data_IF_851744368070
#
_entry.id   IF_851744368070
#
_cell.length_a   1.000
_cell.length_b   1.000
_cell.length_c   1.000
_cell.angle_alpha   90.00
_cell.angle_beta   90.00
_cell.angle_gamma   90.00
#
_symmetry.space_group_name_H-M   'P 1'
#
loop_
_entity.id
_entity.type
_entity.pdbx_description
1 polymer ?
#
# COMPACT_ATOMS: atom_id res chain seq x y z
N UNK A 1 0.89 -1.99 -13.65
CA UNK A 1 1.42 -2.89 -12.84
C UNK A 1 0.75 -3.60 -11.67
N UNK A 2 0.44 -2.48 -11.05
CA UNK A 2 -0.43 -3.00 -9.85
C UNK A 2 -2.10 -3.15 -10.11
N UNK A 3 -2.24 -2.80 -11.04
CA UNK A 3 -3.84 -3.13 -11.49
C UNK A 3 -5.12 -1.90 -10.85
N UNK A 4 -6.03 -3.02 -10.88
CA UNK A 4 -7.01 -2.14 -9.88
C UNK A 4 -6.78 -1.34 -8.62
N UNK A 5 -7.49 -0.71 -8.14
CA UNK A 5 -6.95 -0.02 -6.81
C UNK A 5 -8.36 -0.23 -6.22
N UNK A 6 -8.64 -0.73 -4.78
CA UNK A 6 -9.90 -0.55 -4.20
C UNK A 6 -9.52 0.83 -2.92
N UNK A 7 -10.92 1.30 -2.76
CA UNK A 7 -10.48 2.12 -1.83
C UNK A 7 -11.67 1.92 -0.76
N UNK A 8 -11.65 1.91 0.48
CA UNK A 8 -12.11 2.26 1.40
C UNK A 8 -12.06 3.13 2.65
N UNK A 9 -12.73 3.64 3.40
CA UNK A 9 -12.94 5.02 4.46
C UNK A 9 -12.64 3.78 5.47
N UNK A 10 -12.05 4.11 6.95
CA UNK A 10 -11.59 3.82 7.55
C UNK A 10 -12.12 4.67 8.77
N UNK A 11 -12.65 3.67 9.72
CA UNK A 11 -13.32 4.62 11.21
C UNK A 11 -12.10 4.48 12.21
N UNK A 12 -11.39 5.38 12.81
CA UNK A 12 -10.72 5.00 14.29
C UNK A 12 -11.16 6.27 15.19
N UNK A 13 -12.07 5.63 16.05
CA UNK A 13 -12.86 7.02 16.34
C UNK A 13 -13.15 7.79 15.92
N UNK A 14 -12.70 9.26 16.22
CA UNK A 14 -13.04 10.76 14.88
C UNK A 14 -12.03 10.68 14.25
N UNK A 15 -11.06 9.96 13.98
CA UNK A 15 -9.98 9.97 12.86
C UNK A 15 -10.80 9.31 11.87
N UNK A 16 -10.63 9.50 10.62
CA UNK A 16 -10.81 8.44 9.46
C UNK A 16 -9.93 8.84 8.16
N UNK A 17 -10.02 7.57 7.73
CA UNK A 17 -8.33 7.13 7.30
C UNK A 17 -8.89 6.08 5.98
N UNK A 18 -8.43 6.92 4.76
CA UNK A 18 -8.26 6.22 3.15
C UNK A 18 -7.24 5.41 3.16
N UNK A 19 -7.95 3.91 2.87
CA UNK A 19 -7.10 2.61 2.81
C UNK A 19 -7.14 2.94 1.20
N UNK A 20 -6.45 2.50 0.63
CA UNK A 20 -6.39 2.01 -1.15
C UNK A 20 -5.27 1.40 -0.91
N UNK A 21 -5.95 -0.37 -1.91
CA UNK A 21 -5.27 -1.49 -1.78
C UNK A 21 -5.26 -1.78 -3.11
N UNK A 22 -4.10 -2.08 -3.80
CA UNK A 22 -3.89 -2.94 -4.96
C UNK A 22 -4.61 -4.03 -5.60
N UNK A 23 -5.00 -4.32 -6.15
CA UNK A 23 -5.43 -6.01 -6.70
C UNK A 23 -4.52 -6.43 -6.61
N UNK A 24 -3.63 -6.22 -7.29
CA UNK A 24 -2.07 -6.78 -8.09
C UNK A 24 -1.45 -7.78 -6.75
N UNK A 25 -1.25 -6.55 -6.10
CA UNK A 25 0.09 -7.16 -4.83
C UNK A 25 -0.88 -6.65 -3.10
N UNK A 26 -1.74 -6.47 -3.50
CA UNK A 26 -2.25 -5.80 -2.03
C UNK A 26 -0.83 -4.67 -1.67
N UNK A 27 -0.17 -4.29 -2.27
CA UNK A 27 0.12 -3.17 -1.80
C UNK A 27 -0.96 -1.70 -1.29
N UNK A 28 -0.60 -1.31 0.23
CA UNK A 28 -2.03 -0.14 0.55
C UNK A 28 -1.19 1.15 0.70
N UNK A 29 -1.61 2.00 0.51
CA UNK A 29 -1.79 3.56 0.91
C UNK A 29 -2.60 3.88 1.80
N UNK A 30 -2.15 4.68 2.69
CA UNK A 30 -3.22 5.06 3.62
C UNK A 30 -2.83 6.83 3.55
N UNK A 31 -3.64 7.34 4.21
CA UNK A 31 -3.88 9.04 4.12
C UNK A 31 -5.09 9.19 4.97
N UNK A 32 -5.17 10.62 5.70
CA UNK A 32 -6.48 11.24 5.95
C UNK A 32 -7.43 11.55 5.34
N UNK A 33 -8.71 11.13 5.53
CA UNK A 33 -10.11 11.46 4.39
C UNK A 33 -10.13 12.95 4.31
N UNK A 34 -10.15 13.72 5.34
CA UNK A 34 -10.09 15.36 5.16
C UNK A 34 -8.85 15.86 4.75
N UNK A 35 -7.51 15.17 3.82
CA UNK A 35 -6.85 15.60 3.33
C UNK A 35 -7.56 15.94 1.77
N UNK A 36 -8.35 16.90 1.75
CA UNK A 36 -9.08 18.14 0.69
C UNK A 36 -8.34 19.01 -0.35
N UNK A 37 -6.74 18.99 0.05
CA UNK A 37 -5.95 20.15 -1.17
C UNK A 37 -5.82 19.20 -2.49
N UNK A 38 -5.60 17.87 -2.33
CA UNK A 38 -5.88 16.83 -3.73
C UNK A 38 -6.69 16.17 -3.52
N UNK A 39 -7.37 15.35 -4.77
CA UNK A 39 -8.04 14.18 -5.39
C UNK A 39 -8.06 13.31 -4.60
N UNK A 40 -8.47 12.42 -4.91
CA UNK A 40 -8.38 10.91 -4.32
C UNK A 40 -7.53 10.61 -4.97
N UNK A 41 -8.01 10.83 -6.50
CA UNK A 41 -6.47 9.85 -7.30
C UNK A 41 -5.17 10.74 -6.82
N UNK A 42 -5.15 12.02 -6.85
CA UNK A 42 -3.53 12.74 -6.92
C UNK A 42 -3.12 12.45 -5.52
N UNK A 43 -4.17 12.13 -4.42
CA UNK A 43 -3.20 11.60 -3.13
C UNK A 43 -2.68 10.41 -3.42
N UNK A 44 -3.44 9.79 -4.08
CA UNK A 44 -3.19 8.18 -4.37
C UNK A 44 -1.74 7.92 -4.74
N UNK A 45 -1.85 8.75 -5.96
CA UNK A 45 -0.67 8.95 -6.86
C UNK A 45 0.72 9.19 -6.38
N UNK A 46 0.31 10.55 -5.56
CA UNK A 46 2.08 11.19 -4.48
C UNK A 46 2.04 9.96 -3.61
N UNK A 47 1.02 9.98 -2.92
CA UNK A 47 1.41 8.68 -1.67
C UNK A 47 2.11 7.52 -2.25
N UNK A 48 1.70 7.22 -3.32
CA UNK A 48 1.96 5.71 -3.87
C UNK A 48 3.29 5.13 -4.30
N UNK A 49 4.02 6.87 -5.13
CA UNK A 49 5.05 7.42 -5.55
C UNK A 49 6.28 7.01 -4.27
N UNK A 50 6.00 7.86 -3.34
CA UNK A 50 7.00 7.74 -2.27
C UNK A 50 6.76 6.32 -1.53
N UNK A 51 6.28 5.25 -1.35
CA UNK A 51 6.16 4.05 -0.76
C UNK A 51 6.79 3.17 -2.13
N UNK A 52 6.85 3.20 -3.38
CA UNK A 52 7.58 2.63 -4.21
C UNK A 52 8.86 2.82 -4.53
N UNK A 53 9.29 4.70 -4.13
CA UNK A 53 10.91 4.78 -4.22
C UNK A 53 10.90 4.24 -2.33
N UNK A 54 10.42 4.24 -1.43
CA UNK A 54 11.16 3.54 -0.53
C UNK A 54 11.16 1.85 -0.33
N UNK A 55 10.50 1.31 -1.42
CA UNK A 55 10.69 -0.51 -2.43
C UNK A 55 11.78 -0.58 -3.03
N UNK A 56 12.37 0.75 -3.71
CA UNK A 56 13.39 0.51 -4.22
C UNK A 56 13.13 0.85 -5.90
N UNK A 57 12.00 0.92 -6.18
CA UNK A 57 11.38 1.34 -7.86
C UNK A 57 11.96 2.77 -8.39
N UNK A 58 12.76 2.73 -9.14
CA UNK A 58 13.35 3.82 -10.00
C UNK A 58 12.14 4.82 -10.38
N UNK A 59 12.57 5.91 -10.80
CA UNK A 59 11.42 6.99 -10.99
C UNK A 59 11.11 7.27 -12.08
N UNK A 60 11.30 6.42 -12.98
CA UNK A 60 10.81 6.25 -14.57
C UNK A 60 10.06 5.01 -14.46
N UNK A 61 9.77 3.77 -13.27
CA UNK A 61 8.90 3.47 -13.74
C UNK A 61 7.83 3.81 -12.45
N UNK A 62 8.47 4.64 -11.66
CA UNK A 62 7.00 4.83 -10.68
C UNK A 62 6.39 5.79 -11.58
N UNK A 63 6.46 6.59 -11.79
CA UNK A 63 6.30 7.88 -13.51
C UNK A 63 5.32 7.20 -13.92
N UNK A 64 5.89 5.95 -14.61
CA UNK A 64 5.24 5.16 -15.71
C UNK A 64 3.80 4.68 -15.07
N UNK A 65 4.17 3.96 -13.77
CA UNK A 65 2.55 3.60 -12.65
C UNK A 65 1.94 5.17 -12.29
N UNK A 66 2.24 6.13 -12.21
CA UNK A 66 1.28 7.24 -11.70
C UNK A 66 0.58 7.56 -12.89
N UNK A 67 1.33 7.45 -14.68
CA UNK A 67 0.35 7.87 -15.69
C UNK A 67 -1.25 6.87 -15.38
N UNK A 68 -0.69 5.88 -15.88
CA UNK A 68 -1.39 4.74 -15.95
C UNK A 68 -2.60 4.84 -14.79
N UNK A 69 -2.80 4.91 -13.93
CA UNK A 69 -3.77 5.65 -12.70
C UNK A 69 -4.72 6.61 -13.08
N UNK A 70 -4.33 7.89 -13.79
CA UNK A 70 -4.47 8.79 -14.27
C UNK A 70 -6.10 8.34 -15.04
N UNK A 71 -6.34 7.49 -15.46
CA UNK A 71 -7.15 6.58 -16.45
C UNK A 71 -8.34 6.15 -15.31
N UNK A 72 -8.25 6.42 -14.06
CA UNK A 72 -8.86 5.32 -12.99
C UNK A 72 -10.48 5.56 -13.18
N UNK A 73 -11.06 4.61 -13.82
CA UNK A 73 -12.62 4.50 -14.01
C UNK A 73 -12.99 3.52 -12.22
N UNK A 74 -14.26 4.35 -11.51
CA UNK A 74 -14.49 3.76 -10.52
C UNK A 74 -15.29 2.52 -10.69
N UNK A 75 -14.65 1.42 -10.22
CA UNK A 75 -16.12 0.38 -10.10
C UNK A 75 -16.62 -0.49 -8.84
N UNK A 76 -17.33 -0.79 -9.07
CA UNK A 76 -18.29 -1.55 -8.02
C UNK A 76 -16.94 -2.37 -7.46
N UNK A 77 -16.39 -2.85 -6.16
CA UNK A 77 -16.06 -3.34 -5.48
C UNK A 77 -16.37 -4.78 -5.47
N UNK A 78 -16.04 -6.03 -6.86
CA UNK A 78 -16.73 -7.19 -6.54
C UNK A 78 -15.29 -8.59 -6.02
N UNK A 79 -14.13 -7.91 -6.30
CA UNK A 79 -13.61 -9.25 -5.73
C UNK A 79 -13.27 -9.36 -4.16
N UNK A 80 -13.86 -10.12 -3.66
CA UNK A 80 -14.03 -10.50 -2.67
C UNK A 80 -12.33 -10.75 -1.38
N UNK A 81 -12.09 -11.65 -2.52
CA UNK A 81 -10.34 -11.53 -1.73
C UNK A 81 -9.86 -10.33 -1.32
N UNK A 82 -9.80 -9.67 -2.25
CA UNK A 82 -9.35 -8.24 -2.02
C UNK A 82 -9.96 -7.55 -0.70
N UNK A 83 -11.39 -7.40 -0.50
CA UNK A 83 -12.19 -7.33 0.07
C UNK A 83 -11.87 -7.71 1.69
N UNK A 84 -12.08 -9.04 1.81
CA UNK A 84 -11.26 -9.89 3.00
C UNK A 84 -9.95 -9.29 3.44
N UNK A 85 -8.84 -9.48 2.57
CA UNK A 85 -7.78 -8.94 2.64
C UNK A 85 -7.84 -7.00 3.13
N UNK A 86 -8.87 -5.92 2.96
CA UNK A 86 -8.53 -5.17 2.94
C UNK A 86 -8.92 -5.17 4.74
N UNK A 87 -9.73 -5.64 4.94
CA UNK A 87 -10.70 -5.78 6.63
C UNK A 87 -9.32 -6.02 7.37
N UNK A 88 -8.89 -6.88 6.70
CA UNK A 88 -7.53 -7.66 7.79
C UNK A 88 -6.48 -6.63 7.89
N UNK A 89 -6.21 -5.91 6.34
CA UNK A 89 -5.27 -4.71 6.56
C UNK A 89 -5.66 -3.41 7.41
N UNK A 90 -7.16 -3.29 7.33
CA UNK A 90 -8.06 -2.17 8.44
C UNK A 90 -7.64 -2.35 9.99
N UNK A 91 -7.52 -3.96 10.20
CA UNK A 91 -7.35 -4.37 11.62
C UNK A 91 -5.99 -3.70 12.31
N UNK A 92 -5.00 -4.43 11.20
CA UNK A 92 -3.59 -3.54 11.04
C UNK A 92 -3.49 -2.46 11.21
N UNK A 93 -4.13 -1.91 10.33
CA UNK A 93 -4.02 -0.28 10.23
C UNK A 93 -4.46 0.40 11.99
N UNK A 94 -5.37 -0.03 12.36
CA UNK A 94 -5.90 0.57 13.97
C UNK A 94 -4.95 0.26 14.64
N UNK A 95 -4.62 -1.11 14.78
CA UNK A 95 -2.96 -1.34 15.86
C UNK A 95 -1.49 -0.73 15.25
N UNK A 96 -1.55 -0.34 14.21
CA UNK A 96 -0.38 0.64 13.92
C UNK A 96 -0.66 2.03 14.05
N UNK A 97 -1.55 2.41 14.01
CA UNK A 97 -1.91 3.95 13.99
C UNK A 97 -1.71 4.12 15.58
N UNK A 98 -1.75 3.41 16.38
CA UNK A 98 -1.35 3.96 17.69
C UNK A 98 -0.02 3.89 18.07
N UNK A 99 1.16 3.84 17.21
CA UNK A 99 2.57 3.52 17.24
C UNK A 99 3.19 4.59 16.39
N UNK A 100 2.59 4.93 15.46
CA UNK A 100 3.31 5.87 14.09
C UNK A 100 2.03 6.70 13.54
N UNK A 101 1.99 7.92 13.26
CA UNK A 101 1.43 8.78 12.39
C UNK A 101 2.14 9.02 10.96
N UNK A 102 2.97 8.29 10.87
CA UNK A 102 3.84 8.80 9.26
C UNK A 102 3.57 7.85 8.57
N UNK A 103 2.78 8.47 7.47
CA UNK A 103 2.16 7.56 6.58
C UNK A 103 2.53 6.47 5.31
N UNK A 104 3.62 7.27 5.20
CA UNK A 104 4.99 6.25 4.71
C UNK A 104 5.06 5.08 5.18
N UNK A 105 5.82 5.37 7.07
CA UNK A 105 5.78 4.20 7.63
C UNK A 105 4.41 3.30 7.82
N UNK A 106 3.44 3.97 7.94
CA UNK A 106 1.84 2.97 7.88
C UNK A 106 2.16 2.34 6.88
N UNK A 107 2.40 2.87 5.72
CA UNK A 107 2.29 2.11 4.33
C UNK A 107 3.31 1.05 4.30
N UNK A 108 4.61 1.21 4.88
CA UNK A 108 5.52 -0.02 4.81
C UNK A 108 5.27 -1.22 6.04
N UNK A 109 4.79 -0.51 6.75
CA UNK A 109 4.24 -2.13 8.21
C UNK A 109 2.94 -2.78 7.30
N UNK A 110 2.24 -1.91 6.60
CA UNK A 110 1.35 -3.11 5.99
C UNK A 110 1.25 -3.90 4.73
N UNK A 111 2.64 -3.34 3.85
CA UNK A 111 3.28 -4.17 3.02
C UNK A 111 4.42 -5.07 3.56
N UNK A 112 4.31 -4.94 5.05
CA UNK A 112 5.33 -6.29 5.26
C UNK A 112 4.48 -7.23 6.08
N UNK A 113 2.84 -7.08 6.05
CA UNK A 113 2.27 -7.99 6.79
C UNK A 113 1.76 -9.90 5.75
N UNK A 114 2.09 -10.55 6.16
CA UNK A 114 1.70 -11.81 5.51
C UNK A 114 -0.14 -11.85 5.07
N UNK A 115 -0.07 -11.69 3.94
CA UNK A 115 -1.60 -11.94 3.43
C UNK A 115 -1.65 -13.23 2.56
N UNK A 116 -2.83 -13.96 2.71
CA UNK A 116 -3.25 -15.38 2.48
C UNK A 116 -3.69 -15.57 1.35
N UNK A 117 -3.95 -14.41 0.88
CA UNK A 117 -4.62 -14.12 -0.61
C UNK A 117 -3.36 -13.93 -1.73
N UNK A 118 -2.21 -13.23 -1.46
CA UNK A 118 -1.13 -13.57 -2.02
C UNK A 118 -0.56 -15.03 -2.40
N UNK A 119 -1.11 -16.40 -1.26
CA UNK A 119 -0.21 -17.20 -1.90
C UNK A 119 -0.69 -18.13 -3.28
N UNK A 120 0.58 -18.30 -3.72
CA UNK A 120 0.43 -18.80 -5.32
C UNK A 120 0.80 -17.65 -5.94
N UNK A 121 0.70 -17.15 -5.63
CA UNK A 121 0.72 -15.57 -6.72
C UNK A 121 2.14 -15.27 -7.49
N UNK A 122 2.98 -15.69 -8.78
CA UNK A 122 4.41 -14.76 -8.54
C UNK A 122 5.07 -16.36 -8.31
N UNK A 123 6.28 -16.14 -9.17
CA UNK A 123 7.26 -16.72 -8.90
C UNK A 123 7.83 -17.45 -7.88
N UNK A 124 7.92 -16.78 -6.45
CA UNK A 124 8.18 -17.07 -5.56
C UNK A 124 6.62 -16.94 -5.04
N UNK A 125 6.33 -17.66 -3.79
CA UNK A 125 5.25 -17.94 -2.96
C UNK A 125 5.22 -17.57 -1.90
N UNK A 126 5.84 -16.04 -1.67
CA UNK A 126 6.14 -14.95 -0.26
C UNK A 126 4.84 -14.62 -0.58
N UNK A 127 3.82 -14.89 0.65
CA UNK A 127 2.29 -13.87 0.61
C UNK A 127 2.57 -12.45 1.15
N UNK A 128 3.64 -11.77 1.27
CA UNK A 128 3.95 -10.57 1.58
C UNK A 128 3.48 -9.30 0.44
N UNK A 129 2.58 -8.30 0.54
CA UNK A 129 2.81 -7.11 -0.72
C UNK A 129 3.97 -6.38 -0.93
N UNK A 130 4.86 -6.43 -0.21
CA UNK A 130 6.21 -5.46 -0.68
C UNK A 130 7.00 -6.58 -1.61
N UNK A 131 7.25 -7.96 -1.31
CA UNK A 131 7.36 -8.89 -2.00
C UNK A 131 7.21 -9.21 -3.40
N UNK A 132 5.85 -8.89 -3.83
CA UNK A 132 5.14 -9.12 -4.45
C UNK A 132 5.13 -7.80 -5.37
N UNK A 133 4.95 -6.59 -5.09
CA UNK A 133 5.01 -5.38 -5.42
C UNK A 133 6.48 -5.48 -6.16
N UNK A 134 7.30 -5.56 -5.28
CA UNK A 134 8.99 -5.47 -5.84
C UNK A 134 9.02 -6.42 -6.88
N UNK A 135 8.80 -7.86 -6.88
CA UNK A 135 8.51 -8.96 -7.85
C UNK A 135 7.99 -8.40 -9.81
N UNK A 136 6.70 -7.30 -9.60
CA UNK A 136 6.04 -6.96 -10.33
C UNK A 136 6.77 -6.31 -11.26
N UNK A 137 7.85 -5.48 -10.25
CA UNK A 137 8.66 -4.10 -11.11
C UNK A 137 10.04 -4.80 -11.14
N UNK A 138 10.17 -6.17 -11.37
CA UNK A 138 11.56 -6.57 -11.84
C UNK A 138 12.31 -6.59 -10.71
N UNK A 139 12.21 -6.50 -9.44
CA UNK A 139 13.12 -6.36 -8.70
C UNK A 139 12.74 -7.65 -7.47
N UNK A 140 13.97 -8.25 -7.31
CA UNK A 140 14.60 -9.40 -6.30
C UNK A 140 14.28 -9.49 -5.08
N UNK A 141 13.68 -10.05 -4.02
CA UNK A 141 13.92 -10.10 -2.57
C UNK A 141 13.13 -9.07 -1.88
N UNK A 142 13.65 -8.60 -0.93
CA UNK A 142 13.05 -7.64 -0.09
C UNK A 142 14.01 -6.60 0.51
N UNK A 143 13.56 -5.08 0.53
CA UNK A 143 14.35 -4.23 1.27
C UNK A 143 14.22 -4.32 2.48
N UNK A 144 15.02 -4.34 3.23
CA UNK A 144 15.23 -4.17 4.93
C UNK A 144 14.52 -2.98 5.13
N UNK A 145 13.29 -3.06 6.00
CA UNK A 145 13.02 -2.04 6.34
C UNK A 145 13.12 -1.42 7.05
N UNK A 146 14.09 -1.47 8.16
CA UNK A 146 15.13 -0.96 8.64
C UNK A 146 15.98 0.08 8.44
N UNK A 147 16.32 -0.31 7.16
CA UNK A 147 17.02 0.99 6.65
C UNK A 147 16.22 2.02 6.09
N UNK A 148 14.89 1.92 5.64
CA UNK A 148 13.98 2.92 5.05
C UNK A 148 13.36 3.49 6.65
N UNK A 149 12.90 2.90 7.86
CA UNK A 149 12.48 3.83 8.60
C UNK A 149 13.80 4.75 9.61
N UNK A 150 13.19 5.49 10.00
CA UNK A 150 13.87 6.17 11.15
C UNK A 150 14.41 5.35 12.75
N UNK A 151 16.03 5.22 12.27
CA UNK A 151 16.40 3.97 13.54
C UNK A 151 15.89 4.36 14.87
N UNK A 152 15.06 3.00 15.41
CA UNK A 152 14.79 2.73 16.62
C UNK A 152 15.68 2.20 17.49
N UNK A 153 17.17 2.79 17.90
CA UNK A 153 18.25 2.23 18.17
C UNK A 153 17.46 2.42 19.53
N UNK A 154 17.12 1.54 20.58
CA UNK A 154 17.35 1.74 21.52
C UNK A 154 18.50 2.03 22.33
N UNK A 155 18.41 3.04 23.01
CA UNK A 155 19.82 3.35 23.54
C UNK A 155 21.06 3.57 23.39
#
# INVERSE_FOLDING_TARGET
MLGNWYVSLQHFGKLQMILATSEASLLSVVFPARDIRLTLERNLQARLGGVLLALGVNDELITREQQEMEEVAYATTTNRSVIGSMNQLGMFLSYELERTADLLSLALRLANIPMTALKGKGANTHPFPDIVTRELFGLPGRVHLNSLLPSRRPG
#
